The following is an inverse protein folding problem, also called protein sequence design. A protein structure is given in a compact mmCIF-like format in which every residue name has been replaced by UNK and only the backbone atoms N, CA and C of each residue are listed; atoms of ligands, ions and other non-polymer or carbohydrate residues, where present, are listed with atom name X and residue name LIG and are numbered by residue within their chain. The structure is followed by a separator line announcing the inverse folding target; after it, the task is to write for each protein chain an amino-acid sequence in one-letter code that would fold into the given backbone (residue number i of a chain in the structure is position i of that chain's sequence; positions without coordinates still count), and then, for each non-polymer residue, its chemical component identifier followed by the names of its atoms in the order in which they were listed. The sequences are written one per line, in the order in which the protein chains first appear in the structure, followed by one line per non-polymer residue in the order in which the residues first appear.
data_IF_383771404576
#
_entry.id   IF_383771404576
#
_cell.length_a   1.000
_cell.length_b   1.000
_cell.length_c   1.000
_cell.angle_alpha   90.00
_cell.angle_beta   90.00
_cell.angle_gamma   90.00
#
_symmetry.space_group_name_H-M   'P 1'
#
loop_
_entity.id
_entity.type
_entity.pdbx_description
1 polymer ?
#
# COMPACT_ATOMS: atom_id res chain seq x y z
N UNK A 1 22.16 -13.35 30.71
CA UNK A 1 21.57 -14.32 29.16
C UNK A 1 20.54 -13.59 29.08
N UNK A 2 21.13 -13.10 27.46
CA UNK A 2 19.95 -12.61 25.90
C UNK A 2 19.50 -13.65 25.56
N UNK A 3 18.31 -13.61 25.56
CA UNK A 3 17.16 -14.89 24.93
C UNK A 3 17.40 -14.20 23.30
N UNK A 4 16.66 -15.62 22.55
CA UNK A 4 17.16 -15.62 21.20
C UNK A 4 16.09 -14.63 20.56
N UNK A 5 15.12 -13.68 21.59
CA UNK A 5 14.21 -13.26 21.66
C UNK A 5 14.61 -11.44 21.44
N UNK A 6 15.62 -11.30 22.35
CA UNK A 6 16.45 -9.65 21.55
C UNK A 6 17.37 -9.63 20.93
N UNK A 7 17.59 -11.12 20.07
CA UNK A 7 18.62 -10.87 18.59
C UNK A 7 17.75 -10.93 17.98
N UNK A 8 16.19 -11.51 17.91
CA UNK A 8 15.43 -11.27 16.55
C UNK A 8 14.68 -9.68 16.75
N UNK A 9 14.72 -9.29 17.66
CA UNK A 9 14.37 -7.69 18.02
C UNK A 9 15.32 -6.88 17.49
N UNK A 10 16.11 -6.99 17.55
CA UNK A 10 17.55 -6.70 17.48
C UNK A 10 18.19 -6.27 15.40
N UNK A 11 17.57 -7.99 15.10
CA UNK A 11 17.82 -8.26 13.52
C UNK A 11 16.80 -7.82 12.97
N UNK A 12 15.10 -7.50 13.69
CA UNK A 12 13.76 -7.39 12.97
C UNK A 12 14.31 -5.19 12.88
N UNK A 13 14.89 -4.67 14.07
CA UNK A 13 15.20 -3.41 13.58
C UNK A 13 16.19 -2.83 12.78
N UNK A 14 17.39 -4.04 12.97
CA UNK A 14 18.60 -3.73 12.06
C UNK A 14 18.56 -4.22 10.28
N UNK A 15 17.17 -4.61 10.28
CA UNK A 15 16.30 -4.74 8.99
C UNK A 15 15.42 -3.66 8.55
N UNK A 16 14.64 -2.83 9.45
CA UNK A 16 13.80 -2.42 9.89
C UNK A 16 14.63 -0.55 8.99
N UNK A 17 16.06 -0.19 9.51
CA UNK A 17 16.77 0.73 9.99
C UNK A 17 17.90 0.63 8.08
N UNK A 18 18.19 -0.16 7.69
CA UNK A 18 19.10 -0.59 6.72
C UNK A 18 18.13 -0.35 5.59
N UNK A 19 18.14 1.18 5.20
CA UNK A 19 18.08 1.97 3.76
C UNK A 19 17.59 1.18 2.69
N UNK A 20 16.43 0.37 2.84
CA UNK A 20 15.59 0.33 1.90
C UNK A 20 14.88 2.12 1.59
N UNK A 21 15.75 2.53 0.69
CA UNK A 21 14.87 3.53 -0.30
C UNK A 21 14.10 2.91 -0.88
N UNK A 22 12.48 3.17 -0.23
CA UNK A 22 11.35 2.00 -0.14
C UNK A 22 10.99 3.58 -1.32
N UNK A 23 11.42 3.70 -2.47
CA UNK A 23 10.84 4.37 -3.55
C UNK A 23 9.13 3.88 -3.49
N UNK A 24 8.43 4.99 -3.26
CA UNK A 24 7.19 5.48 -2.71
C UNK A 24 6.81 3.92 -3.91
N UNK A 25 6.04 2.75 -3.50
CA UNK A 25 5.96 1.73 -4.53
C UNK A 25 4.40 1.88 -4.71
N UNK A 26 4.06 2.61 -5.35
CA UNK A 26 2.28 2.45 -5.33
C UNK A 26 2.13 1.42 -6.30
N UNK A 27 0.83 0.32 -5.28
CA UNK A 27 0.60 -0.28 -5.43
C UNK A 27 -0.59 0.07 -5.96
N UNK A 28 -1.08 -0.57 -7.43
CA UNK A 28 -1.82 -0.80 -8.53
C UNK A 28 -2.94 -1.43 -8.58
N UNK A 29 -4.17 -1.26 -8.42
CA UNK A 29 -5.30 -2.25 -9.03
C UNK A 29 -5.49 -2.58 -10.04
N UNK A 30 -5.15 -3.69 -10.41
CA UNK A 30 -5.68 -4.67 -11.72
C UNK A 30 -6.78 -3.92 -12.84
N UNK A 31 -8.14 -3.05 -12.05
CA UNK A 31 -8.89 -2.82 -13.02
C UNK A 31 -9.19 -1.27 -12.94
N UNK A 32 -9.16 -1.14 -13.95
CA UNK A 32 -9.32 0.82 -14.22
C UNK A 32 -11.30 0.63 -15.03
N UNK A 33 -11.54 1.77 -14.18
CA UNK A 33 -13.01 2.31 -14.49
C UNK A 33 -13.08 3.05 -16.07
N UNK A 34 -14.34 3.33 -16.14
CA UNK A 34 -14.67 4.60 -17.02
C UNK A 34 -15.04 5.71 -16.42
N UNK A 35 -15.39 6.10 -15.46
CA UNK A 35 -15.91 7.03 -14.62
C UNK A 35 -14.82 7.34 -13.04
N UNK A 36 -14.56 8.49 -13.05
CA UNK A 36 -13.69 9.33 -11.45
C UNK A 36 -14.68 8.44 -10.23
N UNK A 37 -16.38 8.62 -10.61
CA UNK A 37 -16.62 7.62 -9.52
C UNK A 37 -16.64 6.58 -9.38
N UNK A 38 -16.41 5.45 -10.22
CA UNK A 38 -16.47 4.23 -10.22
C UNK A 38 -15.14 3.95 -9.30
N UNK A 39 -14.51 4.75 -9.79
CA UNK A 39 -12.62 4.91 -9.23
C UNK A 39 -12.77 4.91 -7.96
N UNK A 40 -13.43 5.84 -7.54
CA UNK A 40 -13.92 6.47 -5.43
C UNK A 40 -14.25 5.74 -5.28
N UNK A 41 -15.55 4.66 -5.51
CA UNK A 41 -16.17 3.39 -4.64
C UNK A 41 -15.09 2.52 -4.44
N UNK A 42 -14.25 2.18 -5.12
CA UNK A 42 -13.32 1.23 -4.71
C UNK A 42 -12.32 2.20 -3.79
N UNK A 43 -11.51 3.00 -4.50
CA UNK A 43 -11.16 4.13 -3.12
C UNK A 43 -11.33 4.30 -1.76
N UNK A 44 -12.71 4.64 -1.82
CA UNK A 44 -13.33 4.65 -0.68
C UNK A 44 -13.46 3.51 0.65
N UNK A 45 -13.89 2.51 -0.38
CA UNK A 45 -13.78 1.17 0.08
C UNK A 45 -12.39 0.27 0.65
N UNK A 46 -11.36 1.33 0.20
CA UNK A 46 -9.77 1.11 0.17
C UNK A 46 -9.09 1.22 1.56
N UNK A 47 -10.12 2.33 1.88
CA UNK A 47 -9.54 3.24 3.16
C UNK A 47 -10.47 2.61 4.36
N UNK A 48 -11.60 2.11 4.15
CA UNK A 48 -12.37 1.50 5.11
C UNK A 48 -12.05 0.25 5.63
N UNK A 49 -11.85 -1.02 4.62
CA UNK A 49 -11.35 -1.88 4.46
C UNK A 49 -9.74 -2.19 4.24
N UNK A 50 -9.04 -1.57 5.85
CA UNK A 50 -7.37 -1.52 5.28
C UNK A 50 -6.96 -3.08 5.14
N UNK A 51 -8.17 -4.47 4.93
CA UNK A 51 -6.77 -5.32 4.72
C UNK A 51 -7.41 -5.82 3.12
N UNK A 52 -6.55 -5.56 2.51
CA UNK A 52 -6.37 -5.72 1.35
C UNK A 52 -4.63 -6.40 1.04
N UNK A 53 -4.56 -7.54 0.21
CA UNK A 53 -3.18 -8.37 0.46
C UNK A 53 -2.45 -8.65 1.44
N UNK A 54 -2.66 -8.65 2.49
CA UNK A 54 -2.40 -8.74 3.96
C UNK A 54 -1.50 -7.48 4.40
N UNK A 55 -1.94 -6.71 3.75
CA UNK A 55 -1.60 -4.54 4.34
C UNK A 55 -2.86 -4.57 5.42
N UNK A 56 -2.69 -4.01 6.61
CA UNK A 56 -3.66 -4.03 7.20
C UNK A 56 -4.05 -2.25 7.27
N UNK A 57 -3.06 -1.72 6.86
CA UNK A 57 -4.06 -0.36 6.89
C UNK A 57 -3.29 0.31 5.99
N UNK A 58 -3.63 1.08 4.40
CA UNK A 58 -2.80 1.72 3.00
C UNK A 58 -2.79 3.06 3.95
N UNK A 59 -1.81 3.70 4.29
CA UNK A 59 -1.29 4.86 4.38
C UNK A 59 -2.18 6.40 3.33
N UNK A 60 -1.94 5.93 2.46
CA UNK A 60 -2.38 6.87 1.26
C UNK A 60 -3.34 6.16 -0.02
N UNK A 61 -4.37 6.46 -0.43
CA UNK A 61 -5.56 5.82 -1.62
C UNK A 61 -5.55 6.46 -2.49
N UNK A 62 -5.68 6.94 -4.03
CA UNK A 62 -5.29 7.64 -5.05
C UNK A 62 -6.10 7.17 -6.04
N UNK A 63 -6.74 8.12 -6.53
CA UNK A 63 -7.23 8.10 -8.14
C UNK A 63 -6.57 8.36 -9.32
N UNK A 64 -6.21 7.79 -10.13
CA UNK A 64 -5.01 8.09 -10.66
C UNK A 64 -5.88 8.20 -12.39
N UNK A 65 -5.53 8.91 -13.49
CA UNK A 65 -6.04 8.96 -14.57
C UNK A 65 -4.71 7.91 -15.73
N UNK A 66 -5.11 7.54 -16.20
CA UNK A 66 -4.53 6.78 -17.54
C UNK A 66 -4.61 7.23 -18.37
N UNK A 67 -3.43 6.91 -19.45
CA UNK A 67 -2.63 7.55 -20.67
C UNK A 67 -3.83 7.36 -21.58
N UNK A 68 -4.38 6.30 -21.88
CA UNK A 68 -6.19 6.15 -22.40
C UNK A 68 -7.67 6.70 -21.86
N UNK A 69 -7.54 7.31 -20.98
CA UNK A 69 -8.35 8.33 -20.31
C UNK A 69 -9.20 7.50 -19.08
N UNK A 70 -8.97 6.25 -19.10
CA UNK A 70 -9.64 5.53 -17.80
C UNK A 70 -9.36 5.77 -16.20
N UNK A 71 -9.59 5.42 -15.51
CA UNK A 71 -9.39 5.83 -14.28
C UNK A 71 -8.52 4.66 -13.53
N UNK A 72 -7.84 4.11 -12.90
CA UNK A 72 -7.47 3.43 -11.80
C UNK A 72 -7.73 3.92 -10.52
N UNK A 73 -7.39 2.78 -9.36
CA UNK A 73 -6.85 3.27 -8.00
C UNK A 73 -5.67 2.76 -7.48
N UNK A 74 -4.93 3.37 -7.15
CA UNK A 74 -3.41 2.79 -6.19
C UNK A 74 -3.36 3.50 -4.70
N UNK A 75 -2.82 2.44 -4.16
CA UNK A 75 -2.15 2.96 -2.71
C UNK A 75 -0.80 2.83 -2.15
N UNK A 76 -0.60 3.26 -1.02
CA UNK A 76 0.80 3.38 -0.63
C UNK A 76 0.45 2.36 1.07
N UNK A 77 1.03 1.51 0.67
CA UNK A 77 0.81 0.23 1.64
C UNK A 77 1.77 1.21 2.90
#
# INVERSE_FOLDING_TARGET
MKTGYDKLMKESHYFADKGAEYSMNWIYFAKLFRTRFQAGCLAKRLEQDGWIYGYHDPRFVEIYRSRKGKYGVRFLP
#
